data_IF_529130164966
#
_entry.id   IF_529130164966
#
_cell.length_a   1.000
_cell.length_b   1.000
_cell.length_c   1.000
_cell.angle_alpha   90.00
_cell.angle_beta   90.00
_cell.angle_gamma   90.00
#
_symmetry.space_group_name_H-M   'P 1'
#
loop_
_entity.id
_entity.type
_entity.pdbx_description
1 polymer ?
#
# COMPACT_ATOMS: atom_id res chain seq x y z
N UNK A 1 -7.02 5.74 -7.39
CA UNK A 1 -6.19 4.30 -8.13
C UNK A 1 -5.73 3.45 -6.60
N UNK A 2 -5.14 2.19 -6.80
CA UNK A 2 -4.27 1.43 -5.58
C UNK A 2 -3.13 1.35 -6.73
N UNK A 3 -1.50 1.45 -6.16
CA UNK A 3 -0.78 1.09 -6.24
C UNK A 3 -0.29 -0.53 -5.52
N UNK A 4 -0.19 -1.59 -6.13
CA UNK A 4 0.34 -2.89 -5.78
C UNK A 4 1.76 -3.06 -5.10
N UNK A 5 2.51 -3.44 -4.51
CA UNK A 5 3.77 -3.35 -4.08
C UNK A 5 3.90 -5.38 -4.33
N UNK A 6 4.44 -5.71 -5.53
CA UNK A 6 4.52 -6.76 -5.77
C UNK A 6 5.29 -8.16 -4.55
N UNK A 7 6.23 -7.72 -3.81
CA UNK A 7 6.81 -8.22 -3.13
C UNK A 7 6.77 -7.81 -1.66
N UNK A 8 4.94 -8.16 -1.46
CA UNK A 8 5.29 -7.95 0.34
C UNK A 8 4.89 -9.57 0.86
N UNK A 9 5.91 -9.90 2.28
CA UNK A 9 5.91 -10.77 3.07
C UNK A 9 4.40 -11.44 3.03
N UNK A 10 4.21 -12.63 3.12
CA UNK A 10 3.20 -13.58 2.93
C UNK A 10 2.60 -13.69 4.30
N UNK A 11 1.36 -13.63 4.45
CA UNK A 11 1.05 -13.48 5.49
C UNK A 11 0.84 -12.21 6.82
N UNK A 12 1.61 -11.23 6.66
CA UNK A 12 2.32 -10.40 7.06
C UNK A 12 2.10 -9.00 6.17
N UNK A 13 2.59 -8.68 5.11
CA UNK A 13 2.35 -8.16 4.48
C UNK A 13 3.43 -6.88 4.46
N UNK A 14 4.69 -7.21 5.21
CA UNK A 14 6.21 -6.55 5.09
C UNK A 14 6.56 -5.97 4.11
N UNK A 15 6.56 -5.35 3.72
CA UNK A 15 7.82 -5.10 2.44
C UNK A 15 9.05 -5.08 2.17
N UNK A 16 9.13 -5.65 0.82
CA UNK A 16 10.02 -6.58 0.64
C UNK A 16 10.69 -5.73 -0.90
N UNK A 17 11.49 -4.35 -0.32
CA UNK A 17 12.05 -3.46 -1.09
C UNK A 17 12.22 -3.76 -2.57
N UNK A 18 12.12 -3.11 -3.44
CA UNK A 18 12.24 -3.18 -5.23
C UNK A 18 13.96 -3.46 -4.93
N UNK A 19 14.92 -3.09 -4.22
CA UNK A 19 16.35 -2.89 -4.40
C UNK A 19 16.82 -4.56 -4.14
N UNK A 20 15.87 -5.47 -3.71
CA UNK A 20 16.22 -6.65 -3.62
C UNK A 20 16.00 -7.49 -4.93
N UNK A 21 15.30 -7.09 -5.64
CA UNK A 21 15.59 -7.24 -7.20
C UNK A 21 16.41 -6.64 -8.39
N UNK A 22 16.87 -5.39 -7.97
CA UNK A 22 17.97 -4.49 -8.63
C UNK A 22 19.57 -5.53 -8.40
N UNK A 23 19.59 -5.87 -7.11
CA UNK A 23 20.18 -6.94 -6.93
C UNK A 23 20.23 -8.45 -6.91
N UNK A 24 19.66 -8.93 -7.89
CA UNK A 24 19.54 -9.60 -8.75
C UNK A 24 18.58 -11.00 -7.98
N UNK A 25 17.53 -10.49 -7.43
CA UNK A 25 16.60 -11.19 -6.73
C UNK A 25 15.77 -11.36 -7.50
N UNK A 26 14.88 -12.81 -7.83
CA UNK A 26 14.04 -13.47 -9.37
C UNK A 26 13.37 -14.12 -8.45
N UNK A 27 11.88 -14.42 -9.08
CA UNK A 27 10.65 -14.81 -8.93
C UNK A 27 10.91 -16.27 -9.11
N UNK A 28 10.12 -17.44 -8.58
CA UNK A 28 9.47 -18.65 -9.07
C UNK A 28 8.28 -18.56 -9.03
N UNK A 29 7.86 -19.69 -9.50
CA UNK A 29 6.59 -20.06 -9.22
C UNK A 29 6.45 -21.71 -8.65
N UNK A 30 5.63 -22.20 -8.23
CA UNK A 30 5.40 -23.73 -7.91
C UNK A 30 6.07 -24.88 -9.15
N UNK A 31 6.37 -23.97 -9.93
CA UNK A 31 6.52 -25.02 -10.89
C UNK A 31 8.32 -25.11 -11.21
N UNK A 32 8.97 -23.96 -10.30
CA UNK A 32 10.09 -23.83 -10.52
C UNK A 32 10.56 -22.93 -11.60
N UNK A 33 9.39 -22.60 -12.46
CA UNK A 33 9.45 -21.40 -13.58
C UNK A 33 9.94 -20.00 -13.07
N UNK A 34 11.21 -19.08 -13.37
CA UNK A 34 11.39 -17.69 -13.75
C UNK A 34 9.84 -17.39 -14.56
N UNK A 35 8.98 -17.20 -13.94
CA UNK A 35 7.80 -16.74 -14.56
C UNK A 35 7.71 -15.14 -15.46
N UNK A 36 8.83 -14.41 -14.64
CA UNK A 36 8.60 -12.97 -14.84
C UNK A 36 9.39 -12.90 -17.06
N UNK A 37 10.06 -14.30 -17.18
CA UNK A 37 10.73 -13.99 -18.14
C UNK A 37 9.52 -13.85 -19.53
N UNK A 38 8.49 -14.80 -19.11
CA UNK A 38 7.43 -14.65 -20.23
C UNK A 38 6.12 -14.12 -19.89
N UNK A 39 6.54 -12.94 -18.88
CA UNK A 39 5.29 -11.60 -18.67
C UNK A 39 6.26 -10.28 -19.23
N UNK A 40 7.63 -10.17 -19.17
CA UNK A 40 8.46 -9.20 -19.21
C UNK A 40 10.22 -9.48 -19.97
N UNK A 41 9.96 -10.24 -21.07
CA UNK A 41 11.23 -10.84 -21.57
C UNK A 41 12.49 -9.95 -21.69
N UNK A 42 12.26 -8.96 -21.79
CA UNK A 42 13.63 -7.56 -21.96
C UNK A 42 13.71 -6.95 -19.88
N UNK A 43 13.01 -6.89 -19.47
CA UNK A 43 12.60 -6.53 -18.36
C UNK A 43 13.39 -7.16 -16.85
N UNK A 44 12.49 -8.64 -17.63
CA UNK A 44 12.12 -9.39 -16.41
C UNK A 44 11.75 -9.28 -15.04
N UNK A 45 12.53 -9.91 -14.06
CA UNK A 45 12.00 -9.21 -12.54
C UNK A 45 12.24 -7.80 -12.40
N UNK A 46 12.87 -6.76 -13.61
CA UNK A 46 13.28 -5.52 -13.43
C UNK A 46 11.79 -4.69 -13.99
N UNK A 47 10.78 -5.43 -13.91
CA UNK A 47 9.70 -5.15 -14.73
C UNK A 47 9.10 -4.11 -13.34
N UNK A 48 8.23 -2.56 -13.95
CA UNK A 48 7.56 -2.21 -12.97
C UNK A 48 6.79 -2.68 -12.03
N UNK A 49 6.80 -2.00 -11.01
CA UNK A 49 5.87 -2.91 -9.85
C UNK A 49 4.56 -3.47 -10.17
N UNK A 50 3.63 -2.88 -11.07
CA UNK A 50 2.17 -3.32 -11.23
C UNK A 50 2.15 -4.52 -12.54
N UNK A 51 3.48 -4.44 -13.27
CA UNK A 51 3.58 -5.41 -13.93
C UNK A 51 4.05 -6.67 -13.46
N UNK A 52 4.82 -6.29 -12.54
CA UNK A 52 5.51 -7.76 -11.83
C UNK A 52 4.03 -8.20 -10.59
N UNK A 53 3.28 -7.43 -10.04
CA UNK A 53 2.25 -7.40 -9.11
C UNK A 53 0.90 -8.76 -10.06
N UNK A 54 0.93 -7.48 -10.93
CA UNK A 54 -0.37 -8.63 -11.88
C UNK A 54 0.00 -9.96 -12.35
N UNK A 55 1.74 -10.28 -12.59
CA UNK A 55 2.37 -11.69 -12.98
C UNK A 55 2.14 -11.91 -12.07
N UNK A 56 2.45 -11.97 -10.89
CA UNK A 56 2.17 -12.86 -9.66
C UNK A 56 0.85 -12.90 -9.27
N UNK A 57 -0.17 -12.29 -9.86
CA UNK A 57 -1.55 -12.58 -9.48
C UNK A 57 -2.10 -13.29 -10.68
N UNK A 58 -1.68 -13.71 -11.93
CA UNK A 58 -2.17 -14.61 -12.73
C UNK A 58 -1.18 -15.45 -12.59
N UNK A 59 -0.34 -15.68 -11.66
CA UNK A 59 0.34 -16.99 -11.59
C UNK A 59 -0.13 -17.81 -10.44
N UNK A 60 -0.75 -16.90 -9.28
CA UNK A 60 -1.91 -17.70 -8.42
C UNK A 60 -3.31 -18.26 -8.79
N UNK A 61 -3.62 -17.18 -9.69
CA UNK A 61 -5.03 -17.42 -10.27
C UNK A 61 -5.05 -18.31 -11.23
N UNK A 62 -4.32 -18.88 -11.86
CA UNK A 62 -3.68 -20.23 -12.57
C UNK A 62 -3.44 -21.55 -11.81
N UNK A 63 -3.18 -21.14 -10.50
CA UNK A 63 -2.82 -22.38 -9.69
C UNK A 63 -1.27 -23.03 -10.02
N UNK A 64 -0.77 -22.06 -10.26
CA UNK A 64 1.02 -21.87 -10.28
C UNK A 64 1.25 -21.58 -8.57
N UNK A 65 1.00 -21.04 -8.02
CA UNK A 65 0.98 -20.35 -6.45
C UNK A 65 1.57 -21.33 -5.76
N UNK A 66 2.84 -20.83 -5.25
CA UNK A 66 3.17 -21.98 -4.19
C UNK A 66 2.51 -22.27 -2.78
N UNK A 67 2.61 -23.03 -1.72
CA UNK A 67 1.79 -23.50 -0.45
C UNK A 67 1.08 -24.32 -0.46
N UNK A 68 0.16 -24.78 0.68
CA UNK A 68 -1.13 -25.61 0.74
C UNK A 68 -2.30 -24.86 0.06
N UNK A 69 -2.47 -23.83 -0.03
CA UNK A 69 -3.34 -22.62 -0.76
C UNK A 69 -2.89 -22.17 -1.91
N UNK A 70 -2.13 -22.31 -2.60
CA UNK A 70 -0.93 -21.50 -4.02
C UNK A 70 -1.31 -20.33 -4.17
N UNK A 71 -1.24 -19.47 -2.77
CA UNK A 71 -1.53 -18.19 -2.90
C UNK A 71 -0.74 -17.19 -2.88
N UNK A 72 0.99 -17.96 -3.20
CA UNK A 72 2.25 -17.05 -2.71
C UNK A 72 3.20 -17.29 -4.08
N UNK A 73 3.98 -16.24 -4.29
CA UNK A 73 5.65 -17.07 -5.15
C UNK A 73 6.90 -16.78 -3.99
N UNK A 74 7.35 -17.79 -4.81
CA UNK A 74 9.20 -17.12 -4.35
C UNK A 74 9.23 -16.25 -4.61
N UNK A 75 10.32 -15.74 -3.53
CA UNK A 75 11.05 -14.48 -4.29
C UNK A 75 13.14 -14.97 -3.60
N UNK A 76 13.56 -15.22 -4.35
CA UNK A 76 15.14 -15.91 -4.32
C UNK A 76 16.16 -15.18 -4.16
N UNK A 77 16.86 -15.22 -2.95
CA UNK A 77 18.14 -14.45 -2.66
C UNK A 77 19.07 -15.44 -2.78
N UNK A 78 18.61 -16.68 -2.54
CA UNK A 78 20.01 -17.83 -1.70
C UNK A 78 21.32 -17.87 -2.59
N UNK A 79 21.00 -17.26 -4.17
CA UNK A 79 22.06 -17.24 -4.98
C UNK A 79 22.80 -16.65 -4.91
N UNK A 80 22.75 -15.03 -4.12
CA UNK A 80 23.52 -13.85 -4.02
C UNK A 80 24.50 -14.40 -2.68
N UNK A 81 25.86 -13.49 -3.19
CA UNK A 81 27.21 -13.82 -2.00
C UNK A 81 26.67 -13.38 -0.90
N UNK A 82 26.47 -14.31 0.01
CA UNK A 82 26.02 -13.31 1.53
C UNK A 82 26.63 -11.91 2.35
N UNK A 83 27.69 -11.97 1.40
CA UNK A 83 28.78 -10.29 1.71
C UNK A 83 27.92 -9.53 1.29
N UNK A 84 27.27 -9.96 -0.17
CA UNK A 84 26.76 -8.45 -0.77
C UNK A 84 25.03 -8.44 0.14
N UNK A 85 24.48 -9.94 0.31
CA UNK A 85 23.51 -9.09 1.13
C UNK A 85 23.43 -8.51 2.26
N UNK A 86 24.47 -9.21 2.77
CA UNK A 86 25.06 -8.17 4.86
C UNK A 86 25.48 -6.59 4.33
N UNK A 87 25.82 -6.51 3.06
CA UNK A 87 26.19 -5.12 2.95
C UNK A 87 25.31 -4.34 2.29
N UNK A 88 24.38 -4.32 1.38
CA UNK A 88 23.81 -3.95 0.95
C UNK A 88 22.25 -4.37 0.95
N UNK A 89 21.99 -5.38 1.40
CA UNK A 89 20.54 -5.76 1.97
C UNK A 89 19.76 -6.08 3.34
N UNK A 90 20.69 -5.36 4.13
CA UNK A 90 21.21 -5.53 5.88
C UNK A 90 19.50 -5.78 6.45
N UNK A 91 18.92 -4.87 6.10
CA UNK A 91 17.25 -4.78 6.54
C UNK A 91 16.67 -6.22 6.20
N UNK A 92 16.74 -6.27 4.87
CA UNK A 92 16.12 -6.85 4.01
C UNK A 92 16.36 -8.55 5.08
N UNK A 93 17.76 -8.82 4.93
CA UNK A 93 17.72 -9.96 6.02
C UNK A 93 16.88 -10.11 6.89
N UNK A 94 16.79 -8.95 8.09
CA UNK A 94 16.59 -8.60 9.11
C UNK A 94 14.78 -8.90 8.81
N UNK A 95 14.62 -8.17 8.16
CA UNK A 95 13.09 -8.54 7.91
C UNK A 95 12.43 -9.64 7.47
N UNK A 96 12.90 -10.54 6.72
CA UNK A 96 12.50 -11.83 6.54
C UNK A 96 12.76 -12.61 7.33
N UNK A 97 13.87 -12.89 8.65
CA UNK A 97 14.24 -13.50 9.76
C UNK A 97 13.33 -13.23 10.71
N UNK A 98 13.00 -11.53 10.93
CA UNK A 98 12.13 -11.36 12.01
C UNK A 98 10.31 -11.73 11.64
N UNK A 99 9.91 -11.79 10.49
CA UNK A 99 8.39 -11.92 9.83
C UNK A 99 8.18 -13.02 9.44
N UNK A 100 8.95 -13.86 8.72
CA UNK A 100 8.86 -15.42 8.05
C UNK A 100 9.76 -16.24 8.39
N UNK A 101 10.60 -16.19 9.40
CA UNK A 101 11.66 -17.00 10.29
C UNK A 101 12.30 -17.03 9.08
N UNK A 102 12.94 -16.79 7.97
CA UNK A 102 13.69 -16.97 6.76
C UNK A 102 14.97 -16.91 7.00
N UNK A 103 15.65 -17.13 6.25
CA UNK A 103 17.61 -17.11 5.98
C UNK A 103 17.63 -16.87 4.76
N UNK A 104 17.46 -15.96 4.30
CA UNK A 104 17.56 -15.18 3.06
C UNK A 104 18.94 -15.80 2.21
N UNK A 105 19.73 -16.23 3.28
CA UNK A 105 20.72 -17.10 2.32
C UNK A 105 20.88 -18.34 2.16
N UNK A 106 19.81 -18.86 2.62
CA UNK A 106 19.62 -20.12 2.27
C UNK A 106 17.87 -20.82 1.77
N UNK A 107 17.09 -19.91 2.20
CA UNK A 107 16.03 -20.17 1.72
C UNK A 107 14.90 -19.09 1.03
N UNK A 108 14.20 -19.22 -0.19
CA UNK A 108 13.32 -18.19 -0.39
C UNK A 108 12.53 -17.18 0.61
N UNK A 109 12.28 -16.27 0.19
CA UNK A 109 11.26 -15.24 0.64
C UNK A 109 9.92 -15.49 0.00
N UNK A 110 8.97 -16.06 0.72
CA UNK A 110 7.58 -16.16 0.40
C UNK A 110 6.89 -14.84 0.46
N UNK A 111 6.12 -14.32 -0.55
CA UNK A 111 5.60 -12.86 -1.43
C UNK A 111 4.27 -13.41 -2.14
N UNK A 112 3.54 -12.05 -1.67
CA UNK A 112 2.44 -11.56 -2.81
C UNK A 112 2.24 -10.51 -3.24
N UNK A 113 1.44 -9.89 -3.78
CA UNK A 113 1.22 -8.48 -3.91
C UNK A 113 0.64 -7.91 -2.84
N UNK A 114 0.68 -6.82 -2.52
CA UNK A 114 0.59 -5.86 -1.57
C UNK A 114 -0.14 -4.53 -1.59
N UNK A 115 -1.03 -4.00 -1.25
CA UNK A 115 -1.30 -2.61 -1.10
C UNK A 115 -0.41 -1.82 -0.76
N UNK A 116 0.62 -0.47 -1.55
CA UNK A 116 1.47 0.22 -1.31
C UNK A 116 0.97 1.56 -0.79
N UNK A 117 0.48 2.31 -1.82
CA UNK A 117 0.12 3.27 -2.38
C UNK A 117 -1.21 3.89 -2.45
N UNK A 118 -1.70 4.67 -2.26
CA UNK A 118 -3.20 5.16 -3.26
C UNK A 118 -2.50 6.49 -3.62
N UNK A 119 -2.80 6.38 -5.08
CA UNK A 119 -2.87 7.47 -5.63
C UNK A 119 -4.75 8.44 -5.94
N UNK A 120 -4.50 9.71 -5.63
CA UNK A 120 -5.50 9.97 -5.27
C UNK A 120 -5.57 10.93 -4.00
N UNK A 121 -7.05 10.81 -3.34
CA UNK A 121 -7.12 11.82 -2.17
C UNK A 121 -7.44 13.05 -2.13
N UNK A 122 -7.28 14.25 -0.88
CA UNK A 122 -8.13 15.28 -0.99
C UNK A 122 -7.08 16.06 -1.80
N UNK A 123 -8.30 16.64 -2.77
CA UNK A 123 -8.16 17.62 -4.02
C UNK A 123 -7.12 18.44 -3.83
N UNK A 124 -6.12 19.19 -3.97
CA UNK A 124 -5.46 20.44 -3.43
C UNK A 124 -4.69 21.21 -4.84
N UNK A 125 -4.54 22.57 -4.68
CA UNK A 125 -3.69 23.10 -5.26
C UNK A 125 -2.28 23.23 -5.25
N UNK A 126 -1.54 23.83 -5.81
CA UNK A 126 0.00 23.41 -5.56
C UNK A 126 0.50 24.19 -4.16
N UNK A 127 -0.51 24.83 -4.08
CA UNK A 127 0.04 25.64 -2.52
C UNK A 127 -0.59 24.40 -1.69
N UNK A 128 -0.88 23.53 -1.77
CA UNK A 128 -1.55 22.21 -0.57
C UNK A 128 -3.11 22.87 -0.14
N UNK A 129 -3.86 23.92 -0.20
CA UNK A 129 -4.80 24.14 0.17
C UNK A 129 -5.71 23.43 -0.89
N UNK A 130 -6.56 22.49 0.64
CA UNK A 130 -8.10 22.10 -0.37
C UNK A 130 -8.89 22.65 -1.00
N UNK A 131 -9.27 22.03 -2.14
CA UNK A 131 -10.08 22.29 -2.93
C UNK A 131 -11.39 21.43 -2.92
N UNK A 132 -13.00 22.45 -3.17
CA UNK A 132 -13.76 21.98 -3.52
C UNK A 132 -14.69 22.08 -4.80
N UNK A 133 -15.15 21.26 -5.55
CA UNK A 133 -15.80 21.58 -6.64
C UNK A 133 -17.44 21.83 -6.38
N UNK A 134 -18.05 22.83 -7.07
CA UNK A 134 -19.37 23.22 -6.99
C UNK A 134 -19.27 23.81 -8.37
N UNK A 135 -18.90 23.61 -9.34
CA UNK A 135 -18.91 24.39 -10.83
C UNK A 135 -17.68 24.93 -11.34
N UNK A 136 -16.90 25.59 -10.22
CA UNK A 136 -15.09 25.79 -9.58
C UNK A 136 -14.49 25.43 -8.94
N UNK A 137 -13.22 25.05 -8.92
CA UNK A 137 -12.20 25.46 -7.79
C UNK A 137 -12.03 25.78 -7.02
N UNK A 138 -12.78 25.70 -6.20
CA UNK A 138 -12.83 26.95 -4.58
C UNK A 138 -11.83 26.21 -3.22
N UNK A 139 -11.19 26.88 -2.73
CA UNK A 139 -10.56 26.81 -1.62
C UNK A 139 -11.12 27.23 -0.67
N UNK A 140 -10.98 25.97 0.39
CA UNK A 140 -11.47 25.80 1.85
C UNK A 140 -10.37 25.87 2.75
N UNK A 141 -11.01 27.18 3.11
CA UNK A 141 -10.14 28.57 4.12
C UNK A 141 -9.83 27.20 5.43
N UNK A 142 -8.10 27.47 5.38
CA UNK A 142 -7.73 26.86 6.80
C UNK A 142 -6.93 25.16 6.38
N UNK A 143 -8.21 25.04 5.71
CA UNK A 143 -7.75 23.53 5.49
C UNK A 143 -6.31 23.13 4.12
N UNK A 144 -5.49 22.25 5.12
CA UNK A 144 -4.55 22.18 3.82
C UNK A 144 -4.12 20.21 3.53
N UNK A 145 -3.47 19.81 2.72
CA UNK A 145 -3.46 18.26 2.82
C UNK A 145 -2.01 18.22 1.60
N UNK A 146 -1.24 16.99 2.17
CA UNK A 146 0.06 16.69 0.93
C UNK A 146 0.21 15.52 1.19
N UNK A 147 1.35 15.06 0.27
CA UNK A 147 2.02 13.88 0.43
C UNK A 147 0.76 13.00 0.07
N UNK A 148 0.62 11.23 0.65
CA UNK A 148 -0.18 10.52 0.22
C UNK A 148 -1.80 10.71 0.67
N UNK A 149 -1.77 11.55 1.48
CA UNK A 149 -3.67 11.61 1.73
C UNK A 149 -3.84 12.80 0.64
N UNK A 150 -2.99 13.91 0.11
CA UNK A 150 -3.52 14.85 -0.92
C UNK A 150 -3.42 14.11 -2.19
N UNK A 151 -4.23 15.18 -3.40
CA UNK A 151 -4.25 14.53 -4.63
C UNK A 151 -3.84 15.60 -5.43
N UNK A 152 -2.60 16.68 -5.68
CA UNK A 152 -2.28 17.76 -6.55
C UNK A 152 -1.78 17.36 -8.18
N UNK A 153 -2.13 15.88 -7.96
CA UNK A 153 -2.40 15.58 -9.71
C UNK A 153 -0.43 14.53 -10.48
N UNK A 154 -0.03 14.81 -9.38
CA UNK A 154 1.40 14.81 -9.76
C UNK A 154 1.97 13.31 -10.22
N UNK A 155 1.12 12.22 -9.71
CA UNK A 155 1.10 10.79 -9.76
C UNK A 155 0.04 10.13 -11.11
N UNK A 156 -0.46 10.39 -11.39
CA UNK A 156 -1.51 9.71 -12.13
C UNK A 156 -2.15 8.73 -11.62
N UNK A 157 -2.23 7.35 -12.28
CA UNK A 157 -2.67 6.02 -12.24
C UNK A 157 -1.57 5.20 -10.95
N UNK A 158 -0.55 5.35 -11.96
CA UNK A 158 0.47 4.70 -11.13
C UNK A 158 2.01 5.39 -10.72
N UNK A 159 2.26 5.82 -9.29
CA UNK A 159 3.02 6.25 -8.81
C UNK A 159 4.58 6.36 -9.03
N UNK A 160 5.58 6.57 -9.68
CA UNK A 160 7.20 6.28 -10.01
C UNK A 160 7.90 6.19 -8.28
N UNK A 161 8.98 4.93 -8.56
CA UNK A 161 9.43 5.01 -7.38
C UNK A 161 10.31 6.30 -6.72
N UNK A 162 10.44 6.14 -5.90
CA UNK A 162 11.12 7.66 -4.68
C UNK A 162 10.00 8.52 -5.03
N UNK A 163 9.34 9.06 -5.56
CA UNK A 163 8.19 9.98 -5.98
C UNK A 163 7.53 10.43 -4.52
N UNK A 164 6.98 9.67 -3.80
CA UNK A 164 6.35 9.71 -2.56
C UNK A 164 7.48 10.50 -1.42
N UNK A 165 8.64 10.77 -1.85
CA UNK A 165 9.35 11.36 -0.93
C UNK A 165 9.91 12.53 -1.37
N UNK A 166 9.47 12.60 -2.93
CA UNK A 166 9.73 14.28 -3.67
C UNK A 166 8.82 14.96 -2.80
N UNK A 167 7.21 14.80 -3.23
CA UNK A 167 5.83 14.86 -2.75
C UNK A 167 5.60 15.39 -1.74
N UNK A 168 6.22 14.57 -0.51
CA UNK A 168 6.20 14.68 1.10
C UNK A 168 6.72 16.47 1.36
N UNK A 169 8.08 16.63 0.35
CA UNK A 169 9.16 17.83 0.22
C UNK A 169 8.76 18.94 0.21
N UNK A 170 8.24 18.96 -0.91
CA UNK A 170 8.28 20.12 -2.03
C UNK A 170 6.68 20.63 -1.65
N UNK A 171 5.17 19.67 -1.65
CA UNK A 171 4.30 20.50 -0.78
C UNK A 171 4.17 20.53 0.27
N UNK A 172 4.94 19.74 1.17
CA UNK A 172 4.98 19.91 2.74
C UNK A 172 5.64 21.45 2.80
N UNK A 173 6.56 21.93 1.95
CA UNK A 173 7.48 23.29 2.10
C UNK A 173 6.64 24.22 0.97
N UNK A 174 5.81 24.25 0.23
CA UNK A 174 4.43 24.64 -0.29
C UNK A 174 3.54 24.82 0.59
N UNK A 175 3.30 24.03 1.70
CA UNK A 175 2.06 24.34 2.67
C UNK A 175 2.41 25.17 3.64
N UNK A 176 4.05 24.83 4.37
CA UNK A 176 4.32 25.80 5.58
C UNK A 176 4.39 27.78 4.50
N UNK A 177 5.11 27.43 3.59
CA UNK A 177 5.18 28.78 3.02
C UNK A 177 3.51 29.78 3.18
N UNK A 178 2.90 28.87 2.60
CA UNK A 178 1.45 29.13 2.23
C UNK A 178 0.91 29.35 4.14
N UNK A 179 0.66 28.80 4.70
CA UNK A 179 0.44 28.79 6.06
C UNK A 179 1.27 30.07 6.83
N UNK A 180 2.19 30.43 6.21
CA UNK A 180 3.10 31.49 6.83
C UNK A 180 2.40 32.97 6.78
N UNK A 181 1.90 33.35 4.86
CA UNK A 181 1.16 33.42 4.33
C UNK A 181 -0.03 34.27 4.60
N UNK A 182 -1.08 32.95 5.67
CA UNK A 182 -2.52 33.29 6.41
C UNK A 182 -2.81 33.31 7.74
N UNK A 183 -1.64 32.58 8.06
CA UNK A 183 -1.67 32.48 9.63
C UNK A 183 -0.89 33.76 10.47
N UNK A 184 -1.83 34.00 10.85
CA UNK A 184 -1.44 35.82 11.89
C UNK A 184 -0.96 34.97 13.31
N UNK A 185 0.30 35.06 13.86
CA UNK A 185 0.19 34.59 15.15
C UNK A 185 -0.39 35.70 16.12
N UNK A 186 -1.10 34.56 17.36
CA UNK A 186 -1.85 35.65 18.31
C UNK A 186 -3.49 35.56 17.38
N UNK A 187 -3.70 35.27 16.90
CA UNK A 187 -5.21 34.94 16.03
C UNK A 187 -5.93 34.83 16.80
N UNK A 188 -6.97 35.28 17.64
CA UNK A 188 -8.13 34.33 17.95
C UNK A 188 -8.96 32.96 17.27
N UNK A 189 -8.53 32.00 17.76
CA UNK A 189 -9.64 31.67 16.34
C UNK A 189 -11.41 31.03 17.50
N UNK A 190 -12.47 30.71 16.66
CA UNK A 190 -13.44 30.21 17.18
C UNK A 190 -13.87 29.43 18.00
N UNK A 191 -14.59 29.55 19.02
CA UNK A 191 -14.26 28.12 19.13
C UNK A 191 -15.45 26.78 18.88
N UNK A 192 -14.74 25.89 19.06
CA UNK A 192 -15.42 25.02 18.56
C UNK A 192 -16.75 24.27 19.14
N UNK A 193 -18.20 24.50 18.71
CA UNK A 193 -18.85 23.99 19.67
C UNK A 193 -19.15 22.01 20.31
N UNK A 194 -18.75 22.76 21.56
CA UNK A 194 -18.95 21.59 22.57
C UNK A 194 -19.57 20.26 21.82
N UNK A 195 -20.83 20.46 21.12
CA UNK A 195 -21.71 19.34 20.63
C UNK A 195 -20.61 18.28 19.37
N UNK A 196 -19.98 18.93 18.77
CA UNK A 196 -19.03 18.50 17.64
C UNK A 196 -17.90 17.40 18.58
N UNK A 197 -17.37 17.96 19.62
CA UNK A 197 -16.71 17.31 20.56
C UNK A 197 -17.60 15.78 20.84
N UNK A 198 -18.42 16.10 21.92
CA UNK A 198 -19.53 15.07 22.34
C UNK A 198 -19.60 14.06 21.38
N UNK A 199 -20.25 14.58 19.89
CA UNK A 199 -20.54 13.50 18.83
C UNK A 199 -19.25 12.49 18.90
N UNK A 200 -18.21 12.89 18.45
CA UNK A 200 -16.59 12.02 18.43
C UNK A 200 -16.45 11.70 19.45
N UNK A 201 -16.89 11.86 20.48
CA UNK A 201 -16.41 10.78 21.42
C UNK A 201 -17.66 9.85 21.45
N UNK A 202 -18.49 10.47 21.97
CA UNK A 202 -19.84 8.98 21.90
C UNK A 202 -19.75 8.41 20.69
N UNK A 203 -19.41 8.50 19.85
CA UNK A 203 -18.88 7.18 18.63
C UNK A 203 -17.60 6.28 19.00
N UNK A 204 -16.75 6.86 19.25
CA UNK A 204 -15.87 6.07 20.23
C UNK A 204 -16.14 5.26 21.05
N UNK A 205 -16.60 6.21 21.92
CA UNK A 205 -17.24 5.20 23.51
C UNK A 205 -18.44 4.00 23.04
N UNK A 206 -19.25 4.18 21.93
CA UNK A 206 -19.87 3.03 21.90
C UNK A 206 -19.20 1.82 21.10
N UNK A 207 -18.15 2.29 20.55
CA UNK A 207 -16.96 1.23 19.60
C UNK A 207 -16.14 0.49 20.67
N UNK A 208 -15.99 0.80 21.51
CA UNK A 208 -14.98 0.80 22.97
C UNK A 208 -15.73 0.14 24.03
N UNK A 209 -17.12 0.26 24.42
CA UNK A 209 -17.62 -0.41 25.01
C UNK A 209 -18.90 -1.07 24.54
N UNK A 210 -18.29 -1.45 22.85
CA UNK A 210 -19.76 -2.44 22.55
C UNK A 210 -19.32 -4.24 22.85
N UNK A 211 -20.53 -4.76 23.41
CA UNK A 211 -20.24 -6.04 23.45
C UNK A 211 -21.00 -6.58 22.22
N UNK A 212 -20.21 -7.59 20.95
CA UNK A 212 -20.21 -7.76 20.17
C UNK A 212 -19.87 -9.32 20.56
N UNK A 213 -20.40 -10.34 19.94
CA UNK A 213 -20.46 -12.23 20.08
C UNK A 213 -19.12 -12.17 19.05
N UNK A 214 -18.63 -11.59 18.51
CA UNK A 214 -17.72 -11.84 17.29
C UNK A 214 -16.41 -11.01 17.43
N UNK A 215 -15.12 -11.87 17.68
CA UNK A 215 -13.94 -11.31 17.96
C UNK A 215 -13.00 -10.27 17.20
N UNK A 216 -13.30 -9.39 17.00
CA UNK A 216 -12.30 -8.63 16.64
C UNK A 216 -11.40 -9.31 15.55
N UNK A 217 -10.39 -10.12 15.97
CA UNK A 217 -9.55 -10.77 14.90
C UNK A 217 -10.09 -11.82 13.81
N UNK A 218 -11.29 -12.33 14.13
CA UNK A 218 -12.00 -12.89 12.71
C UNK A 218 -12.69 -11.90 11.81
N UNK A 219 -13.55 -10.58 12.37
CA UNK A 219 -13.98 -9.77 11.60
C UNK A 219 -12.73 -8.99 10.94
N UNK A 220 -11.65 -8.82 11.06
CA UNK A 220 -10.37 -8.20 10.75
C UNK A 220 -10.51 -9.36 9.74
N UNK A 221 -10.08 -10.60 9.55
CA UNK A 221 -9.70 -11.52 8.91
C UNK A 221 -10.20 -11.83 7.85
N UNK A 222 -11.53 -11.89 8.34
CA UNK A 222 -12.70 -12.21 6.87
C UNK A 222 -12.77 -10.90 6.08
N UNK A 223 -12.62 -9.23 6.76
CA UNK A 223 -12.40 -8.04 5.73
C UNK A 223 -11.03 -8.51 5.12
N UNK A 224 -10.33 -9.25 5.37
CA UNK A 224 -8.60 -8.58 4.88
C UNK A 224 -8.99 -9.96 3.74
N UNK A 225 -9.03 -10.95 3.73
CA UNK A 225 -9.76 -12.09 3.15
C UNK A 225 -10.60 -11.91 1.97
N UNK A 226 -11.82 -10.86 2.02
CA UNK A 226 -12.59 -10.75 1.21
C UNK A 226 -11.73 -9.20 0.46
N UNK A 227 -11.21 -8.21 0.90
CA UNK A 227 -10.45 -7.19 0.16
C UNK A 227 -9.26 -8.20 -1.05
N UNK A 228 -8.22 -9.08 -0.61
CA UNK A 228 -7.70 -9.78 -1.26
C UNK A 228 -8.71 -10.16 -2.04
N UNK A 229 -9.36 -11.05 -1.62
CA UNK A 229 -9.87 -11.88 -3.56
C UNK A 229 -10.80 -11.56 -4.64
N UNK A 230 -11.54 -10.08 -3.61
CA UNK A 230 -12.48 -9.38 -4.51
C UNK A 230 -11.59 -7.78 -4.60
N UNK A 231 -10.86 -7.30 -4.00
CA UNK A 231 -10.59 -5.71 -4.27
C UNK A 231 -9.06 -5.44 -4.40
N UNK A 232 -8.33 -6.86 -4.77
CA UNK A 232 -6.90 -6.86 -4.84
C UNK A 232 -6.72 -6.42 -6.57
N UNK A 233 -5.82 -7.02 -6.56
CA UNK A 233 -4.68 -6.27 -8.51
C UNK A 233 -6.04 -6.29 -9.59
N UNK A 234 -6.67 -7.31 -9.70
CA UNK A 234 -7.60 -7.73 -10.93
C UNK A 234 -8.95 -7.24 -10.36
N UNK A 235 -9.38 -6.05 -10.56
CA UNK A 235 -10.87 -5.64 -10.09
C UNK A 235 -12.08 -6.08 -10.87
N UNK A 236 -13.12 -6.43 -11.65
CA UNK A 236 -14.36 -6.14 -12.33
C UNK A 236 -15.50 -5.57 -11.31
N UNK A 237 -16.64 -5.23 -11.94
CA UNK A 237 -17.72 -4.69 -11.59
C UNK A 237 -18.27 -5.84 -10.60
N UNK A 238 -18.43 -7.02 -10.98
CA UNK A 238 -18.99 -8.32 -10.83
C UNK A 238 -18.13 -8.59 -9.08
N UNK A 239 -16.66 -8.86 -8.93
CA UNK A 239 -15.96 -9.23 -7.98
C UNK A 239 -15.90 -7.67 -7.14
N UNK A 240 -16.31 -6.46 -7.42
CA UNK A 240 -16.29 -5.45 -6.67
C UNK A 240 -18.05 -5.71 -5.55
N UNK A 241 -18.40 -6.01 -6.47
CA UNK A 241 -20.44 -6.15 -5.79
C UNK A 241 -20.46 -7.16 -5.02
N UNK A 242 -19.45 -8.10 -5.11
CA UNK A 242 -19.73 -9.55 -4.18
C UNK A 242 -18.65 -8.69 -2.79
N UNK A 243 -17.89 -8.45 -3.16
CA UNK A 243 -16.81 -8.35 -2.23
C UNK A 243 -17.84 -7.17 -1.28
N UNK A 244 -18.51 -6.04 -1.37
CA UNK A 244 -19.29 -5.44 -0.92
C UNK A 244 -20.37 -5.93 0.06
N UNK A 245 -20.90 -6.84 -0.39
CA UNK A 245 -21.76 -8.05 0.17
C UNK A 245 -21.51 -8.88 1.13
N UNK A 246 -19.55 -9.16 0.82
CA UNK A 246 -19.51 -10.29 1.81
C UNK A 246 -18.64 -9.64 3.25
N UNK A 247 -18.23 -7.86 2.69
CA UNK A 247 -17.59 -6.81 3.86
C UNK A 247 -19.23 -6.37 4.77
N UNK A 248 -20.25 -6.54 4.35
CA UNK A 248 -21.93 -6.42 5.44
C UNK A 248 -21.99 -7.61 6.03
N UNK A 249 -21.84 -8.99 5.29
CA UNK A 249 -21.97 -9.86 6.15
C UNK A 249 -21.33 -9.94 7.66
N UNK A 250 -21.96 -9.87 8.92
CA UNK A 250 -21.21 -9.85 10.19
C UNK A 250 -19.97 -11.26 10.32
#
# INVERSE_FOLDING_TARGET
FVQFHPTGIYGVGTLISEGVRGEGGFLLNSKGERFMERYAPKAKDLASRDVVSRSIAIEINEGRGIGKNKDHVNLHLDHIDPKIIEKRLPGIAESAKTFCEVDVTKDPIPVVPTVHYNMGGIPTNYKAEVLTSNGKDTTVPGLMAIGEAACVSVHGANRLGSNSLIDLVVFGKSAASRAAEIVKPGSNHEELPQSETDKCLDRFDKLRNSNGSTKTSELRLSMQKTMQSKCAVFRTEKTLKEGMNDIRKP
#
